data_IF_775503885372
#
_entry.id   IF_775503885372
#
_cell.length_a   1.000
_cell.length_b   1.000
_cell.length_c   1.000
_cell.angle_alpha   90.00
_cell.angle_beta   90.00
_cell.angle_gamma   90.00
#
_symmetry.space_group_name_H-M   'P 1'
#
loop_
_entity.id
_entity.type
_entity.pdbx_description
1 polymer ?
#
# COMPACT_ATOMS: atom_id res chain seq x y z
N UNK A 1 4.99 21.19 -4.46
CA UNK A 1 6.11 20.69 -3.79
C UNK A 1 6.05 19.00 -3.58
N UNK A 2 7.05 18.12 -3.99
CA UNK A 2 7.05 16.58 -3.37
C UNK A 2 7.34 16.91 -1.99
N UNK A 3 6.94 15.93 -1.41
CA UNK A 3 7.23 15.67 0.62
C UNK A 3 7.99 14.71 0.07
N UNK A 4 9.38 15.23 0.37
CA UNK A 4 10.87 14.08 0.47
C UNK A 4 10.75 13.88 1.72
N UNK A 5 10.86 12.13 2.16
CA UNK A 5 11.37 11.58 3.07
C UNK A 5 12.60 13.19 4.21
N UNK A 6 12.48 13.31 5.22
CA UNK A 6 13.26 13.62 6.38
C UNK A 6 14.58 13.19 6.74
N UNK A 7 14.32 11.54 6.25
CA UNK A 7 15.58 11.09 6.47
C UNK A 7 15.80 10.40 7.82
N UNK A 8 14.43 10.09 8.84
CA UNK A 8 14.94 9.93 9.89
C UNK A 8 14.26 8.84 9.94
N UNK A 9 14.08 7.53 8.59
CA UNK A 9 13.84 6.40 8.66
C UNK A 9 15.02 5.89 7.82
N UNK A 10 15.30 4.27 8.13
CA UNK A 10 16.61 3.95 7.31
C UNK A 10 16.19 2.93 5.92
N UNK A 11 16.18 3.53 5.12
CA UNK A 11 15.71 2.43 3.64
C UNK A 11 14.49 3.47 3.84
N UNK A 12 13.77 2.39 2.36
CA UNK A 12 12.61 3.44 1.54
C UNK A 12 11.73 3.63 2.85
N UNK A 13 11.41 5.15 2.92
CA UNK A 13 10.79 6.03 3.71
C UNK A 13 9.41 5.60 3.70
N UNK A 14 8.74 5.01 4.78
CA UNK A 14 7.05 4.31 4.97
C UNK A 14 6.30 5.76 4.31
N UNK A 15 5.03 4.91 3.76
CA UNK A 15 4.41 5.87 3.26
C UNK A 15 3.52 7.16 4.00
N UNK A 16 3.11 6.60 5.23
CA UNK A 16 2.89 7.83 6.17
C UNK A 16 3.43 8.61 6.63
N UNK A 17 5.19 8.41 7.21
CA UNK A 17 5.96 9.57 6.74
C UNK A 17 6.18 10.44 5.73
N UNK A 18 5.62 10.07 4.67
CA UNK A 18 5.51 11.22 3.38
C UNK A 18 4.19 12.00 3.69
N UNK A 19 3.71 12.04 4.22
CA UNK A 19 2.33 12.13 4.27
C UNK A 19 1.81 13.15 5.85
N UNK A 20 2.79 12.25 6.92
CA UNK A 20 2.77 12.77 8.18
C UNK A 20 2.31 14.71 8.50
N UNK A 21 2.92 15.11 8.05
CA UNK A 21 2.82 16.52 7.81
C UNK A 21 2.04 17.32 6.55
N UNK A 22 1.19 16.52 6.17
CA UNK A 22 0.82 16.97 4.98
C UNK A 22 -0.37 17.78 5.36
N UNK A 23 -1.07 19.06 4.88
CA UNK A 23 -1.80 19.74 4.90
C UNK A 23 -3.19 19.39 5.31
N UNK A 24 -4.16 19.06 6.25
CA UNK A 24 -5.55 18.37 6.32
C UNK A 24 -6.42 19.65 6.62
N UNK A 25 -6.26 20.66 6.21
CA UNK A 25 -7.18 21.77 5.85
C UNK A 25 -6.52 22.76 5.04
N UNK A 26 -7.28 23.26 3.97
CA UNK A 26 -7.34 24.19 2.43
C UNK A 26 -8.72 24.52 2.28
N UNK A 27 -8.40 25.58 0.75
CA UNK A 27 -9.06 26.02 -0.22
C UNK A 27 -10.42 24.62 -1.05
N UNK A 28 -10.01 23.82 -0.54
CA UNK A 28 -10.49 22.19 -0.97
C UNK A 28 -10.09 20.77 -0.65
N UNK A 29 -11.40 19.85 -0.21
CA UNK A 29 -10.61 19.05 1.03
C UNK A 29 -10.02 18.37 0.38
N UNK A 30 -8.98 17.55 1.36
CA UNK A 30 -7.96 16.86 1.13
C UNK A 30 -8.18 15.58 1.81
N UNK A 31 -7.36 14.51 0.99
CA UNK A 31 -7.49 13.22 1.71
C UNK A 31 -6.85 12.79 2.91
N UNK A 32 -6.31 13.70 2.97
CA UNK A 32 -4.96 13.65 4.60
C UNK A 32 -6.01 14.37 5.41
N UNK A 33 -7.48 14.15 5.24
CA UNK A 33 -7.92 15.12 6.50
C UNK A 33 -8.75 14.04 6.56
N UNK A 34 -8.90 12.71 5.93
CA UNK A 34 -9.82 11.26 6.79
C UNK A 34 -8.88 10.51 7.49
N UNK A 35 -9.37 10.48 8.69
CA UNK A 35 -8.64 9.56 9.43
C UNK A 35 -8.30 8.21 9.05
N UNK A 36 -9.50 7.46 8.23
CA UNK A 36 -9.65 6.12 7.63
C UNK A 36 -8.54 6.31 7.00
N UNK A 37 -8.41 6.92 5.82
CA UNK A 37 -7.23 6.94 5.13
C UNK A 37 -5.59 7.16 5.97
N UNK A 38 -5.57 8.28 6.57
CA UNK A 38 -4.53 8.00 7.17
C UNK A 38 -4.04 7.04 8.19
N UNK A 39 -4.51 6.34 9.11
CA UNK A 39 -4.93 5.17 10.35
C UNK A 39 -4.84 3.79 9.32
N UNK A 40 -5.14 3.83 8.59
CA UNK A 40 -4.59 2.86 7.20
C UNK A 40 -3.17 2.52 7.03
N UNK A 41 -3.16 3.99 6.28
CA UNK A 41 -1.81 4.00 5.53
C UNK A 41 -0.84 3.96 6.69
N UNK A 42 -0.79 4.26 8.17
CA UNK A 42 -0.16 4.22 9.45
C UNK A 42 0.17 2.37 9.75
N UNK A 43 -1.12 1.62 9.50
CA UNK A 43 -0.89 0.22 9.35
C UNK A 43 -0.40 -0.49 8.35
N UNK A 44 -0.67 -0.31 7.12
CA UNK A 44 -0.62 -0.98 5.88
C UNK A 44 1.01 -0.43 5.62
N UNK A 45 2.08 0.54 6.10
CA UNK A 45 2.95 1.13 5.88
C UNK A 45 3.99 0.13 7.12
N UNK A 46 3.34 -0.73 8.10
CA UNK A 46 4.27 -1.62 8.62
C UNK A 46 5.11 -2.88 8.07
N UNK A 47 6.24 -2.99 8.64
CA UNK A 47 7.24 -4.08 8.11
C UNK A 47 6.14 -5.22 8.20
N UNK A 48 6.19 -6.01 6.95
CA UNK A 48 5.49 -7.28 6.86
C UNK A 48 6.02 -8.25 7.44
N UNK A 49 5.64 -8.77 8.94
CA UNK A 49 6.09 -9.31 9.94
C UNK A 49 6.76 -10.54 9.50
N UNK A 50 8.26 -10.75 9.65
CA UNK A 50 9.00 -12.07 8.91
C UNK A 50 9.73 -11.70 7.81
N UNK A 51 10.33 -12.92 6.99
CA UNK A 51 10.89 -12.38 5.96
C UNK A 51 9.95 -12.73 5.05
N UNK A 52 9.57 -11.17 3.86
CA UNK A 52 9.22 -11.50 2.59
C UNK A 52 9.20 -12.94 2.37
N UNK A 53 8.35 -13.84 1.58
CA UNK A 53 8.05 -14.65 1.22
C UNK A 53 9.56 -15.01 0.12
N UNK A 54 9.92 -16.09 -0.18
CA UNK A 54 11.14 -16.00 -0.99
C UNK A 54 10.45 -15.66 -2.41
N UNK A 55 11.12 -14.78 -3.17
CA UNK A 55 10.82 -14.10 -4.08
C UNK A 55 9.29 -14.97 -5.03
N UNK A 56 8.32 -14.30 -4.71
CA UNK A 56 6.70 -14.97 -5.05
C UNK A 56 7.77 -15.77 -6.82
N UNK A 57 7.29 -17.12 -7.14
CA UNK A 57 7.69 -17.55 -7.75
C UNK A 57 6.94 -16.70 -9.23
N UNK A 58 7.91 -16.64 -10.57
CA UNK A 58 7.22 -16.13 -11.45
C UNK A 58 6.29 -16.98 -11.73
N UNK A 59 5.14 -15.81 -11.71
CA UNK A 59 3.63 -16.27 -11.88
C UNK A 59 3.73 -17.16 -13.39
N UNK A 60 3.19 -18.56 -13.55
CA UNK A 60 3.72 -19.36 -14.64
C UNK A 60 2.77 -18.75 -16.13
N UNK A 61 3.29 -18.63 -17.39
CA UNK A 61 2.46 -17.58 -18.38
C UNK A 61 1.25 -19.12 -18.61
N UNK A 62 0.05 -18.30 -18.66
CA UNK A 62 -0.87 -18.98 -18.73
C UNK A 62 -1.25 -20.06 -20.13
N UNK A 63 -1.04 -21.32 -20.13
CA UNK A 63 -1.36 -22.05 -21.38
C UNK A 63 -2.79 -21.81 -21.89
N UNK A 64 -2.56 -22.29 -23.09
CA UNK A 64 -4.56 -22.06 -23.91
C UNK A 64 -5.46 -22.93 -23.50
N UNK A 65 -5.42 -23.56 -22.22
CA UNK A 65 -5.82 -24.10 -21.64
C UNK A 65 -6.54 -23.58 -20.37
N UNK A 66 -5.71 -22.72 -19.99
CA UNK A 66 -5.50 -22.07 -18.37
C UNK A 66 -6.81 -20.80 -19.15
N UNK A 67 -8.13 -21.15 -19.21
CA UNK A 67 -9.03 -20.32 -19.62
C UNK A 67 -9.41 -20.08 -17.91
N UNK A 68 -10.55 -18.39 -17.77
CA UNK A 68 -11.15 -18.45 -16.27
C UNK A 68 -12.07 -19.74 -16.49
N UNK A 69 -12.27 -20.46 -15.16
CA UNK A 69 -12.71 -20.94 -14.72
C UNK A 69 -14.33 -20.23 -13.83
N UNK A 70 -15.42 -20.78 -14.08
CA UNK A 70 -16.33 -20.02 -13.32
C UNK A 70 -16.31 -20.50 -12.50
N UNK A 71 -16.60 -19.99 -11.08
CA UNK A 71 -16.44 -20.46 -9.70
C UNK A 71 -17.65 -20.53 -9.21
N UNK A 72 -19.35 -21.15 -9.30
CA UNK A 72 -20.41 -21.04 -8.32
C UNK A 72 -20.28 -21.28 -7.21
N UNK A 73 -20.74 -19.83 -6.51
CA UNK A 73 -21.38 -19.52 -5.35
C UNK A 73 -22.32 -20.85 -4.59
N UNK A 74 -21.12 -21.88 -3.98
CA UNK A 74 -22.07 -22.01 -3.05
C UNK A 74 -23.00 -22.18 -1.91
N UNK A 75 -24.36 -22.18 -2.43
CA UNK A 75 -25.31 -21.41 -1.38
C UNK A 75 -25.65 -22.39 -0.16
#
# INVERSE_FOLDING_TARGET
MAVESTGQERGNPRFYALIENAPKTGKSPTIWAWPQITEFLKVASQPVQGPWPPHQDVRPDPDASDMPVAVRDNK
#
